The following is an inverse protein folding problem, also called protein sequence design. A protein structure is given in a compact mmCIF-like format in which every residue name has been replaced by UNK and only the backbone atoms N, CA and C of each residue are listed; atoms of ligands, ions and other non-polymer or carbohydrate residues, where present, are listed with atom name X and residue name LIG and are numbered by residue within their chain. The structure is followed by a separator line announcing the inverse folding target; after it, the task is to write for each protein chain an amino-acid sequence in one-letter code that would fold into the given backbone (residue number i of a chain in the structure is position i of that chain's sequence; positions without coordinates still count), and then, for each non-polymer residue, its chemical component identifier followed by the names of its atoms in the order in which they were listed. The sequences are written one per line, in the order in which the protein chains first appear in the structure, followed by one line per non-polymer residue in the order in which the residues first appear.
data_IF_162255544183
#
_entry.id   IF_162255544183
#
_cell.length_a   1.000
_cell.length_b   1.000
_cell.length_c   1.000
_cell.angle_alpha   90.00
_cell.angle_beta   90.00
_cell.angle_gamma   90.00
#
_symmetry.space_group_name_H-M   'P 1'
#
loop_
_entity.id
_entity.type
_entity.pdbx_description
1 polymer ?
#
# COMPACT_ATOMS: atom_id res chain seq x y z
N UNK A 1 17.80 21.31 0.01
CA UNK A 1 17.62 19.78 0.25
C UNK A 1 16.40 19.39 1.24
N UNK A 2 15.42 18.97 0.77
CA UNK A 2 14.61 18.63 1.61
C UNK A 2 14.69 17.58 2.66
N UNK A 3 14.62 17.19 3.73
CA UNK A 3 15.00 16.81 4.71
C UNK A 3 13.71 15.33 4.60
N UNK A 4 14.13 14.47 4.54
CA UNK A 4 13.64 13.13 4.49
C UNK A 4 13.05 13.01 6.07
N UNK A 5 11.95 13.70 6.51
CA UNK A 5 11.41 12.88 7.80
C UNK A 5 11.49 11.62 7.82
N UNK A 6 12.41 10.84 8.76
CA UNK A 6 12.25 9.57 9.02
C UNK A 6 11.41 9.70 9.83
N UNK A 7 10.53 8.61 9.98
CA UNK A 7 9.11 8.36 10.75
C UNK A 7 9.51 8.56 12.27
N UNK A 8 9.11 9.07 12.97
CA UNK A 8 9.74 9.68 14.39
C UNK A 8 10.05 8.57 15.19
N UNK A 9 11.19 8.17 15.65
CA UNK A 9 11.14 7.29 16.32
C UNK A 9 10.61 7.48 18.36
N UNK A 10 9.74 7.29 18.99
CA UNK A 10 9.24 7.47 20.17
C UNK A 10 9.64 6.28 21.52
N UNK A 11 11.02 5.89 21.62
CA UNK A 11 10.89 4.42 23.06
C UNK A 11 9.96 4.51 23.99
N UNK A 12 9.11 5.66 23.66
CA UNK A 12 8.04 5.75 25.51
C UNK A 12 7.10 5.41 25.03
N UNK A 13 6.74 5.60 23.24
CA UNK A 13 5.65 5.64 22.57
C UNK A 13 5.42 4.12 21.89
N UNK A 14 6.65 3.52 21.87
CA UNK A 14 6.78 2.51 20.69
C UNK A 14 7.39 1.19 21.51
N UNK A 15 6.54 -0.15 20.89
CA UNK A 15 6.63 -1.42 21.54
C UNK A 15 7.01 -2.37 20.58
N UNK A 16 8.18 -3.42 20.64
CA UNK A 16 8.81 -4.13 19.48
C UNK A 16 8.06 -5.66 19.88
N UNK A 17 7.07 -5.69 18.90
CA UNK A 17 6.70 -6.74 18.52
C UNK A 17 7.33 -8.23 17.43
N UNK A 18 7.63 -9.33 17.92
CA UNK A 18 7.72 -10.55 17.35
C UNK A 18 6.74 -10.52 15.80
N UNK A 19 7.57 -10.35 14.33
CA UNK A 19 7.00 -10.80 13.63
C UNK A 19 5.98 -11.95 13.21
N UNK A 20 6.18 -13.16 13.82
CA UNK A 20 5.74 -14.11 14.04
C UNK A 20 4.02 -14.02 14.68
N UNK A 21 4.86 -13.46 16.58
CA UNK A 21 3.38 -12.93 16.94
C UNK A 21 2.23 -11.86 16.03
N UNK A 22 3.01 -10.98 15.37
CA UNK A 22 2.13 -9.91 14.52
C UNK A 22 1.32 -10.53 13.58
N UNK A 23 2.49 -11.63 12.66
CA UNK A 23 1.24 -11.95 11.93
C UNK A 23 0.25 -13.27 12.37
N UNK A 24 0.21 -14.12 12.94
CA UNK A 24 -0.61 -14.63 13.62
C UNK A 24 -2.14 -13.96 14.45
N UNK A 25 -1.67 -12.93 15.42
CA UNK A 25 -2.60 -11.79 15.38
C UNK A 25 -3.43 -10.81 14.26
N UNK A 26 -2.66 -10.57 13.31
CA UNK A 26 -3.57 -10.44 12.16
C UNK A 26 -4.17 -11.39 11.02
N UNK A 27 -4.08 -12.27 11.08
CA UNK A 27 -4.93 -13.35 10.88
C UNK A 27 -6.23 -13.54 11.71
N UNK A 28 -5.84 -14.13 12.72
CA UNK A 28 -6.59 -14.08 13.91
C UNK A 28 -7.41 -12.73 13.77
N UNK A 29 -7.54 -11.69 13.25
CA UNK A 29 -8.37 -10.41 13.44
C UNK A 29 -9.62 -10.61 12.14
N UNK A 30 -8.52 -10.88 11.18
CA UNK A 30 -9.52 -10.78 9.80
C UNK A 30 -10.28 -12.05 9.40
N UNK A 31 -9.36 -13.22 9.97
CA UNK A 31 -10.57 -14.32 10.67
C UNK A 31 -11.67 -14.09 11.10
N UNK A 32 -11.58 -13.58 12.65
CA UNK A 32 -12.11 -12.60 13.19
C UNK A 32 -13.58 -12.03 12.57
N UNK A 33 -13.38 -11.17 11.24
CA UNK A 33 -14.13 -10.13 10.57
C UNK A 33 -14.93 -11.05 9.50
N UNK A 34 -14.51 -12.49 9.48
CA UNK A 34 -14.90 -13.65 8.53
C UNK A 34 -14.81 -13.72 6.93
N UNK A 35 -13.09 -13.07 6.88
CA UNK A 35 -12.50 -13.36 6.01
C UNK A 35 -12.04 -15.22 6.47
N UNK A 36 -11.46 -15.16 4.95
CA UNK A 36 -11.34 -17.36 4.80
C UNK A 36 -9.76 -17.04 5.63
N UNK A 37 -9.46 -18.38 6.03
CA UNK A 37 -8.33 -18.57 6.73
C UNK A 37 -7.06 -18.40 5.73
N UNK A 38 -7.13 -18.54 4.65
CA UNK A 38 -6.11 -18.83 3.49
C UNK A 38 -5.63 -17.34 2.89
N UNK A 39 -7.22 -16.57 3.13
CA UNK A 39 -6.99 -14.78 2.49
C UNK A 39 -6.16 -13.89 3.60
N UNK A 40 -6.65 -14.59 5.19
CA UNK A 40 -6.28 -13.93 5.97
C UNK A 40 -4.73 -13.93 5.76
N UNK A 41 -3.92 -15.35 5.85
CA UNK A 41 -2.64 -14.93 5.42
C UNK A 41 -1.99 -14.38 4.54
N UNK A 42 -2.45 -13.61 3.18
CA UNK A 42 -2.01 -13.64 2.64
C UNK A 42 -1.94 -12.19 2.92
N UNK A 43 -3.14 -11.64 3.27
CA UNK A 43 -3.38 -10.06 3.91
C UNK A 43 -2.27 -9.72 5.14
N UNK A 44 -1.86 -10.73 5.70
CA UNK A 44 -1.03 -10.59 7.13
C UNK A 44 0.24 -10.62 6.63
N UNK A 45 0.68 -11.66 5.86
CA UNK A 45 1.53 -11.99 4.96
C UNK A 45 2.22 -10.23 4.42
N UNK A 46 1.62 -9.88 4.09
CA UNK A 46 1.43 -8.42 3.02
C UNK A 46 2.00 -7.21 4.24
N UNK A 47 1.43 -7.02 4.99
CA UNK A 47 1.36 -6.03 6.18
C UNK A 47 2.15 -6.44 7.01
N UNK A 48 3.00 -7.57 7.58
CA UNK A 48 3.92 -7.46 8.18
C UNK A 48 5.48 -7.55 7.43
N UNK A 49 5.08 -7.56 5.76
CA UNK A 49 6.43 -7.40 5.10
C UNK A 49 6.99 -5.88 4.99
N UNK A 50 5.34 -4.93 5.07
CA UNK A 50 5.61 -3.91 4.92
C UNK A 50 6.13 -3.38 6.56
N UNK A 51 5.69 -3.62 7.43
CA UNK A 51 6.55 -3.22 8.97
C UNK A 51 7.92 -3.54 8.50
N UNK A 52 8.34 -4.90 8.38
CA UNK A 52 9.74 -5.41 8.01
C UNK A 52 10.54 -4.75 7.11
N UNK A 53 9.51 -3.90 6.22
CA UNK A 53 10.47 -2.77 5.67
C UNK A 53 10.77 -1.43 5.99
N UNK A 54 10.05 -1.09 7.64
CA UNK A 54 9.84 0.09 7.86
C UNK A 54 8.69 0.98 7.32
N UNK A 55 8.12 0.33 6.30
CA UNK A 55 6.76 1.16 6.09
C UNK A 55 5.65 0.97 6.71
N UNK A 56 5.47 1.44 7.85
CA UNK A 56 4.46 1.33 8.92
C UNK A 56 3.32 1.86 8.80
N UNK A 57 3.21 3.06 8.11
CA UNK A 57 2.19 3.90 7.91
C UNK A 57 0.73 2.55 6.91
N UNK A 58 1.38 1.62 6.12
CA UNK A 58 0.78 0.35 5.07
C UNK A 58 1.20 -1.09 5.95
N UNK A 59 1.70 -1.15 6.71
CA UNK A 59 1.62 -2.50 7.84
C UNK A 59 0.42 -2.50 8.71
N UNK A 60 1.12 -3.35 10.18
CA UNK A 60 -0.03 -3.48 10.87
C UNK A 60 -0.74 -2.09 11.10
N UNK A 61 -0.38 -1.01 11.65
CA UNK A 61 -1.22 0.34 11.88
C UNK A 61 -2.23 0.54 10.74
N UNK A 62 -2.33 0.11 9.88
CA UNK A 62 -3.50 0.39 8.87
C UNK A 62 -4.20 -1.08 8.73
N UNK A 63 -4.52 -2.10 9.69
CA UNK A 63 -4.87 -2.74 10.08
C UNK A 63 -6.38 -2.49 10.50
N UNK A 64 -6.28 -1.66 11.67
CA UNK A 64 -7.96 -1.39 11.91
C UNK A 64 -8.69 -0.53 10.97
N UNK A 65 -8.12 0.10 10.22
CA UNK A 65 -8.95 0.91 9.32
C UNK A 65 -9.51 0.02 7.68
N UNK A 66 -8.67 -1.23 7.56
CA UNK A 66 -9.36 -2.25 6.99
C UNK A 66 -10.38 -3.18 7.99
N UNK A 67 -10.32 -3.62 8.80
CA UNK A 67 -11.23 -3.82 9.66
C UNK A 67 -12.45 -2.68 10.24
N UNK A 68 -12.36 -2.23 10.22
CA UNK A 68 -13.61 -1.16 10.31
C UNK A 68 -14.06 -0.84 8.87
N UNK A 69 -13.76 -0.86 7.77
CA UNK A 69 -14.16 -0.59 6.46
C UNK A 69 -15.17 -1.95 5.82
N UNK A 70 -14.61 -3.27 6.51
CA UNK A 70 -15.30 -4.69 6.81
C UNK A 70 -16.75 -4.31 7.73
N UNK A 71 -16.88 -3.81 8.57
CA UNK A 71 -17.57 -3.67 9.60
C UNK A 71 -18.75 -2.64 9.09
N UNK A 72 -18.25 -1.60 8.27
CA UNK A 72 -19.05 -0.38 7.09
C UNK A 72 -19.69 -1.22 5.68
N UNK A 73 -18.98 -2.63 5.72
CA UNK A 73 -19.81 -3.01 4.63
C UNK A 73 -18.60 -2.83 3.05
N UNK A 74 -17.60 -1.69 2.95
CA UNK A 74 -17.00 -1.02 2.20
C UNK A 74 -16.16 -2.16 1.88
N UNK A 75 -15.53 -2.83 2.40
CA UNK A 75 -14.60 -4.20 1.94
C UNK A 75 -15.53 -5.48 2.12
N UNK A 76 -15.63 -6.51 1.02
CA UNK A 76 -16.02 -7.60 1.18
C UNK A 76 -15.21 -8.66 1.88
N UNK A 77 -15.40 -9.05 3.31
CA UNK A 77 -14.10 -10.45 3.52
C UNK A 77 -14.51 -11.42 3.00
N UNK A 78 -15.41 -11.92 1.93
CA UNK A 78 -15.98 -12.95 0.91
C UNK A 78 -15.72 -12.23 -0.04
N UNK A 79 -15.20 -10.97 -0.59
CA UNK A 79 -15.53 -10.76 -1.60
C UNK A 79 -13.93 -12.02 -3.20
N UNK A 80 -14.88 -12.15 -3.83
CA UNK A 80 -13.40 -13.01 -4.70
C UNK A 80 -13.11 -12.36 -5.88
N UNK A 81 -11.93 -12.31 -5.69
CA UNK A 81 -10.83 -12.23 -6.60
C UNK A 81 -10.19 -13.13 -7.78
N UNK A 82 -11.19 -12.63 -8.82
CA UNK A 82 -11.59 -13.08 -10.15
C UNK A 82 -10.53 -12.43 -11.11
N UNK A 83 -10.01 -13.36 -12.25
CA UNK A 83 -9.59 -13.12 -13.84
C UNK A 83 -10.89 -13.18 -15.19
N UNK A 84 -10.67 -12.27 -15.06
CA UNK A 84 -11.97 -11.58 -15.85
C UNK A 84 -11.80 -11.64 -17.52
N UNK A 85 -10.53 -11.22 -18.18
CA UNK A 85 -10.40 -11.45 -19.06
C UNK A 85 -8.28 -11.61 -19.08
N UNK A 86 -7.92 -12.24 -20.58
CA UNK A 86 -6.70 -12.52 -20.52
C UNK A 86 -6.25 -13.20 -21.79
N UNK A 87 -4.72 -12.15 -22.04
CA UNK A 87 -4.14 -12.91 -23.49
C UNK A 87 -2.74 -13.26 -22.76
N UNK A 88 -2.07 -13.83 -23.54
CA UNK A 88 -0.34 -14.43 -23.35
C UNK A 88 0.22 -13.83 -22.41
N UNK A 89 -0.18 -12.20 -22.88
CA UNK A 89 0.99 -11.60 -22.00
C UNK A 89 0.34 -10.23 -21.04
N UNK A 90 -1.25 -10.18 -21.49
CA UNK A 90 -2.13 -9.25 -20.66
C UNK A 90 -3.44 -9.99 -19.83
N UNK A 91 -3.88 -9.64 -19.02
CA UNK A 91 -4.70 -9.60 -17.72
C UNK A 91 -5.58 -8.75 -17.38
N UNK A 92 -6.54 -8.95 -16.73
CA UNK A 92 -7.31 -8.14 -16.07
C UNK A 92 -8.06 -8.87 -14.75
N UNK A 93 -8.05 -8.47 -13.56
CA UNK A 93 -9.31 -9.09 -12.33
C UNK A 93 -9.94 -7.88 -12.18
N UNK A 94 -10.73 -8.72 -11.84
CA UNK A 94 -12.18 -8.19 -10.82
C UNK A 94 -11.44 -8.55 -9.37
N UNK A 95 -11.54 -7.69 -8.60
CA UNK A 95 -10.84 -7.37 -7.32
C UNK A 95 -12.26 -8.16 -5.97
N UNK A 96 -13.36 -7.96 -6.49
CA UNK A 96 -14.63 -8.39 -5.35
C UNK A 96 -14.71 -7.56 -4.44
N UNK A 97 -14.36 -6.10 -4.63
CA UNK A 97 -14.74 -5.21 -3.46
C UNK A 97 -13.58 -5.84 -2.33
N UNK A 98 -12.88 -7.15 -2.22
CA UNK A 98 -11.78 -7.84 -1.42
C UNK A 98 -11.05 -6.43 -0.86
N UNK A 99 -10.35 -7.12 0.00
CA UNK A 99 -9.07 -6.26 0.78
C UNK A 99 -8.30 -6.21 -0.32
N UNK A 100 -7.72 -5.28 -0.94
CA UNK A 100 -6.52 -5.11 -1.98
C UNK A 100 -5.57 -5.79 -2.30
N UNK A 101 -4.57 -6.07 -0.79
CA UNK A 101 -3.78 -7.31 -0.70
C UNK A 101 -4.07 -8.78 -1.27
N UNK A 102 -5.41 -8.89 -1.39
CA UNK A 102 -5.29 -10.07 -1.99
C UNK A 102 -5.01 -9.68 -3.64
N UNK A 103 -6.09 -9.00 -4.17
CA UNK A 103 -6.28 -8.59 -5.71
C UNK A 103 -4.68 -8.27 -6.38
N UNK A 104 -3.98 -7.56 -5.15
CA UNK A 104 -2.58 -6.82 -6.03
C UNK A 104 -1.70 -8.14 -6.09
N UNK A 105 -1.49 -9.16 -4.93
CA UNK A 105 -0.61 -10.37 -4.93
C UNK A 105 -0.85 -11.21 -6.05
N UNK A 106 -2.30 -11.37 -6.28
CA UNK A 106 -2.72 -12.83 -7.42
C UNK A 106 -2.54 -11.63 -8.92
N UNK A 107 -2.53 -10.33 -8.40
CA UNK A 107 -2.09 -9.61 -10.32
C UNK A 107 -0.78 -9.92 -10.51
N UNK A 108 0.34 -9.94 -9.16
CA UNK A 108 1.53 -10.01 -9.40
C UNK A 108 2.36 -11.38 -9.87
N UNK A 109 1.68 -12.16 -9.20
CA UNK A 109 1.83 -13.05 -9.62
C UNK A 109 1.29 -13.56 -10.99
N UNK A 110 0.23 -13.85 -11.55
CA UNK A 110 0.10 -13.62 -13.23
C UNK A 110 0.76 -12.75 -13.74
N UNK A 111 1.21 -11.77 -13.58
CA UNK A 111 2.15 -10.77 -14.29
C UNK A 111 3.04 -11.72 -14.44
N UNK A 112 4.03 -11.98 -13.69
CA UNK A 112 5.17 -13.27 -13.01
C UNK A 112 5.60 -14.31 -14.07
N UNK A 113 3.84 -14.91 -14.31
CA UNK A 113 3.84 -16.55 -15.44
C UNK A 113 3.46 -15.77 -16.15
N UNK A 114 2.73 -14.55 -16.52
CA UNK A 114 2.95 -14.62 -18.09
C UNK A 114 4.08 -13.98 -18.87
N UNK A 115 4.98 -12.99 -17.67
CA UNK A 115 6.25 -12.93 -18.32
C UNK A 115 7.34 -13.77 -18.63
N UNK A 116 6.73 -14.55 -17.52
CA UNK A 116 7.96 -16.27 -17.68
C UNK A 116 7.83 -16.96 -19.39
N UNK A 117 6.41 -16.53 -19.61
CA UNK A 117 6.32 -17.16 -21.34
C UNK A 117 6.55 -16.58 -22.32
N UNK A 118 5.60 -14.99 -22.41
CA UNK A 118 5.08 -14.03 -23.08
C UNK A 118 6.65 -13.08 -23.24
N UNK A 119 7.66 -12.98 -22.39
CA UNK A 119 8.46 -12.09 -22.11
C UNK A 119 8.02 -10.98 -21.15
N UNK A 120 6.93 -10.80 -21.39
CA UNK A 120 6.11 -9.54 -20.24
C UNK A 120 4.93 -9.87 -19.82
N UNK A 121 4.41 -9.02 -19.15
CA UNK A 121 3.01 -9.64 -18.06
C UNK A 121 2.44 -8.28 -17.46
N UNK A 122 1.51 -7.96 -18.13
CA UNK A 122 0.82 -6.60 -17.78
C UNK A 122 -0.61 -7.18 -17.18
N UNK A 123 -0.63 -7.16 -15.79
CA UNK A 123 -2.67 -6.88 -15.19
C UNK A 123 -3.39 -5.90 -14.89
N UNK A 124 -4.19 -5.64 -14.98
CA UNK A 124 -4.91 -4.51 -14.58
C UNK A 124 -6.09 -5.07 -13.73
N UNK A 125 -6.36 -4.85 -11.87
CA UNK A 125 -6.83 -4.74 -11.35
C UNK A 125 -8.38 -3.62 -10.99
N UNK A 126 -9.60 -3.86 -11.40
CA UNK A 126 -10.45 -2.92 -10.67
C UNK A 126 -11.48 -3.72 -9.68
N UNK A 127 -11.94 -2.64 -9.20
CA UNK A 127 -13.17 -3.32 -8.08
C UNK A 127 -12.47 -3.86 -6.95
N UNK A 128 -11.11 -3.47 -6.62
CA UNK A 128 -10.19 -3.83 -5.75
C UNK A 128 -10.20 -2.71 -4.51
N UNK A 129 -9.86 -2.63 -3.40
CA UNK A 129 -9.40 -2.21 -2.32
C UNK A 129 -8.39 -1.67 -2.07
N UNK A 130 -7.50 -0.56 -1.27
CA UNK A 130 -6.64 -0.36 -0.44
C UNK A 130 -5.84 -1.95 -0.37
N UNK A 131 -4.55 -1.86 -1.33
CA UNK A 131 -3.16 -3.13 -1.35
C UNK A 131 -2.30 -2.72 -0.67
N UNK A 132 -2.04 -1.54 0.32
CA UNK A 132 -0.80 -1.20 0.99
C UNK A 132 0.25 -0.69 0.58
N UNK A 133 0.97 -1.35 0.94
CA UNK A 133 2.75 -0.21 0.22
C UNK A 133 2.90 -1.23 -1.04
N UNK A 134 3.49 -0.68 -2.23
CA UNK A 134 3.54 -1.07 -3.68
C UNK A 134 4.63 -1.59 -4.00
N UNK A 135 5.84 -1.44 -2.88
CA UNK A 135 7.36 -2.08 -2.72
C UNK A 135 6.97 -3.57 -2.54
N UNK A 136 6.14 -3.92 -1.66
CA UNK A 136 5.54 -5.34 -1.81
C UNK A 136 5.01 -6.29 -2.58
N UNK A 137 4.70 -5.58 -3.47
CA UNK A 137 4.46 -6.41 -4.85
C UNK A 137 5.36 -6.37 -5.76
N UNK A 138 6.04 -5.31 -6.22
CA UNK A 138 7.53 -5.45 -6.78
C UNK A 138 8.34 -5.86 -7.14
N UNK A 139 9.12 -6.21 -5.10
CA UNK A 139 9.45 -7.65 -4.56
C UNK A 139 8.97 -8.69 -5.11
N UNK A 140 7.61 -9.19 -5.42
CA UNK A 140 7.45 -10.76 -5.78
C UNK A 140 7.92 -11.01 -7.37
N UNK A 141 8.17 -9.92 -7.51
CA UNK A 141 9.06 -9.74 -9.52
C UNK A 141 10.25 -9.95 -8.91
N UNK A 142 10.72 -8.99 -8.52
CA UNK A 142 12.28 -9.09 -8.57
C UNK A 142 13.33 -10.23 -7.59
N UNK A 143 12.22 -11.02 -6.69
CA UNK A 143 12.55 -12.24 -6.21
C UNK A 143 12.50 -13.63 -7.49
N UNK A 144 11.72 -13.01 -8.39
CA UNK A 144 11.49 -14.07 -9.73
C UNK A 144 12.13 -13.62 -10.55
N UNK A 145 13.27 -12.62 -10.19
CA UNK A 145 14.78 -12.54 -11.63
C UNK A 145 13.90 -11.39 -12.52
N UNK A 146 12.83 -11.10 -12.49
CA UNK A 146 11.99 -9.79 -13.50
C UNK A 146 11.89 -8.43 -13.08
N UNK A 147 11.69 -7.18 -13.60
CA UNK A 147 11.69 -6.20 -13.36
C UNK A 147 10.04 -5.74 -13.20
N UNK A 148 9.92 -5.59 -12.28
CA UNK A 148 8.53 -5.32 -11.58
C UNK A 148 8.01 -3.73 -11.53
N UNK A 149 7.00 -3.38 -12.34
CA UNK A 149 6.43 -2.43 -11.78
C UNK A 149 5.06 -2.21 -11.16
N UNK A 150 4.33 -1.11 -10.76
CA UNK A 150 2.91 -1.12 -9.70
C UNK A 150 3.17 0.05 -9.74
N UNK A 151 1.19 0.69 -10.02
CA UNK A 151 0.80 1.42 -9.76
C UNK A 151 -0.86 1.40 -9.24
N UNK A 152 -1.01 2.59 -8.50
CA UNK A 152 -2.44 2.74 -8.19
C UNK A 152 -3.31 3.49 -7.93
N UNK A 153 -4.45 3.92 -8.79
CA UNK A 153 -5.46 5.14 -8.56
C UNK A 153 -5.76 5.27 -6.92
N UNK A 154 -5.79 5.95 -6.37
CA UNK A 154 -6.23 6.61 -5.13
C UNK A 154 -7.78 6.98 -5.18
N UNK A 155 -8.68 6.42 -4.38
CA UNK A 155 -9.98 7.17 -4.71
C UNK A 155 -10.38 8.83 -4.62
N UNK A 156 -9.78 9.34 -3.52
CA UNK A 156 -10.36 10.74 -3.26
C UNK A 156 -8.98 12.02 -4.23
N UNK A 157 -9.31 12.56 -4.68
CA UNK A 157 -8.36 14.07 -4.97
C UNK A 157 -7.84 14.69 -3.47
N UNK A 158 -6.95 14.41 -3.22
CA UNK A 158 -6.40 14.68 -1.78
C UNK A 158 -5.01 15.56 -1.87
N UNK A 159 -5.27 15.85 -3.42
CA UNK A 159 -3.26 16.35 -3.49
C UNK A 159 -3.53 18.04 -4.16
N UNK A 160 -3.36 19.31 -3.87
CA UNK A 160 -3.57 20.16 -5.02
C UNK A 160 -2.47 19.97 -6.36
N UNK A 161 -3.23 20.35 -7.40
CA UNK A 161 -2.32 20.40 -8.75
C UNK A 161 -1.72 21.70 -8.51
N UNK A 162 -0.31 21.37 -9.72
CA UNK A 162 0.36 22.77 -9.48
C UNK A 162 -0.69 24.10 -9.76
N UNK A 163 -0.35 25.08 -9.35
CA UNK A 163 -1.10 26.42 -9.07
C UNK A 163 -2.81 26.31 -8.48
N UNK A 164 -2.81 25.35 -8.19
CA UNK A 164 -4.54 24.85 -7.36
C UNK A 164 -4.08 25.24 -5.38
N UNK A 165 -5.48 26.24 -5.25
CA UNK A 165 -5.46 25.87 -4.12
C UNK A 165 -6.62 25.03 -3.13
N UNK A 166 -7.08 24.14 -3.69
CA UNK A 166 -7.53 22.57 -3.37
C UNK A 166 -7.15 21.50 -4.17
N UNK A 167 -7.59 20.48 -3.43
CA UNK A 167 -7.58 18.82 -3.88
C UNK A 167 -7.88 19.12 -5.69
N UNK A 168 -7.31 18.39 -6.60
CA UNK A 168 -7.71 18.46 -7.67
C UNK A 168 -7.23 16.52 -8.42
N UNK A 169 -5.83 16.13 -7.59
CA UNK A 169 -5.42 15.10 -7.95
C UNK A 169 -5.21 14.21 -6.82
N UNK A 170 -5.74 12.56 -7.35
CA UNK A 170 -4.98 11.64 -6.24
C UNK A 170 -3.45 11.51 -5.94
N UNK A 171 -3.40 10.75 -4.91
CA UNK A 171 -1.83 10.69 -4.19
C UNK A 171 -1.31 9.18 -4.84
N UNK A 172 -1.16 8.67 -6.43
CA UNK A 172 -0.82 7.50 -6.81
C UNK A 172 0.69 6.84 -6.56
N UNK A 173 0.13 5.67 -5.70
CA UNK A 173 1.85 4.95 -5.57
C UNK A 173 2.41 4.67 -7.19
N UNK A 174 3.51 4.77 -7.04
CA UNK A 174 4.76 4.46 -8.02
C UNK A 174 5.38 3.08 -7.62
N UNK A 175 5.57 2.29 -7.90
CA UNK A 175 6.73 1.40 -7.30
C UNK A 175 7.57 0.89 -8.61
N UNK A 176 9.10 -0.12 -8.14
CA UNK A 176 9.50 -0.74 -9.35
C UNK A 176 10.28 -1.54 -8.54
N UNK A 177 10.69 -2.72 -8.85
CA UNK A 177 11.71 -3.23 -8.37
C UNK A 177 12.33 -4.03 -9.41
N UNK A 178 13.74 -3.88 -9.32
CA UNK A 178 14.74 -4.52 -10.19
C UNK A 178 15.54 -5.60 -9.61
N UNK A 179 15.82 -6.72 -10.22
CA UNK A 179 16.66 -7.65 -10.10
C UNK A 179 18.09 -7.32 -10.36
N UNK A 180 18.97 -7.76 -9.11
CA UNK A 180 20.24 -7.64 -9.32
C UNK A 180 20.90 -8.82 -9.47
N UNK A 181 22.33 -9.17 -9.69
CA UNK A 181 22.84 -10.51 -9.63
C UNK A 181 23.27 -11.13 -8.46
N UNK A 182 23.83 -10.19 -7.62
CA UNK A 182 23.86 -10.52 -5.96
C UNK A 182 23.41 -9.44 -5.27
N UNK A 183 23.03 -9.92 -3.90
CA UNK A 183 22.61 -8.60 -3.24
C UNK A 183 21.20 -8.62 -3.21
N UNK A 184 20.60 -7.79 -2.21
CA UNK A 184 19.64 -6.89 -2.27
C UNK A 184 18.80 -6.45 -3.90
N UNK A 185 17.30 -6.30 -4.17
CA UNK A 185 16.58 -5.83 -5.38
C UNK A 185 17.12 -4.49 -4.87
N UNK A 186 17.23 -3.63 -5.97
CA UNK A 186 17.05 -2.11 -6.00
C UNK A 186 15.15 -2.09 -6.22
N UNK A 187 14.83 -1.29 -4.94
CA UNK A 187 13.70 -1.30 -5.17
C UNK A 187 12.70 0.62 -5.09
N UNK A 188 12.58 1.17 -5.95
CA UNK A 188 11.49 2.55 -6.00
C UNK A 188 10.01 2.45 -5.09
N UNK A 189 9.77 3.15 -4.49
CA UNK A 189 8.77 2.80 -4.13
C UNK A 189 8.23 4.55 -3.32
N UNK A 190 7.04 4.94 -4.14
CA UNK A 190 6.88 6.18 -3.79
C UNK A 190 5.63 6.94 -3.87
N UNK A 191 4.93 7.81 -3.46
CA UNK A 191 3.94 8.95 -3.37
C UNK A 191 4.52 10.06 -4.48
N UNK A 192 3.49 9.63 -5.48
CA UNK A 192 3.49 11.14 -6.02
C UNK A 192 3.26 12.54 -5.59
N UNK A 193 2.59 12.71 -4.43
CA UNK A 193 2.97 14.22 -4.08
C UNK A 193 4.01 14.26 -3.27
N UNK A 194 4.49 15.19 -2.90
CA UNK A 194 5.85 16.13 -2.14
C UNK A 194 5.53 15.07 -0.59
N UNK A 195 4.74 14.59 -0.41
CA UNK A 195 4.29 13.56 1.07
C UNK A 195 3.45 12.44 0.49
N UNK A 196 3.82 11.34 1.70
CA UNK A 196 2.05 10.51 1.80
C UNK A 196 1.45 11.05 3.16
N UNK A 197 0.28 10.75 2.99
CA UNK A 197 -0.78 10.60 4.06
C UNK A 197 -0.25 10.01 5.01
N UNK A 198 0.06 8.82 4.94
CA UNK A 198 0.74 8.14 6.00
C UNK A 198 1.52 8.42 7.11
N UNK A 199 2.97 9.50 6.16
CA UNK A 199 3.22 10.49 6.92
C UNK A 199 2.86 11.53 7.77
N UNK A 200 1.67 12.36 7.20
CA UNK A 200 0.96 13.51 7.86
C UNK A 200 0.46 13.01 8.81
N UNK A 201 -0.23 11.79 8.76
CA UNK A 201 -1.40 11.09 10.53
C UNK A 201 -0.16 10.50 10.96
N UNK A 202 1.29 10.11 10.82
CA UNK A 202 1.96 9.79 11.61
C UNK A 202 2.72 11.13 12.10
N UNK A 203 3.32 12.01 12.09
CA UNK A 203 3.60 13.30 12.81
C UNK A 203 2.04 13.92 13.71
N UNK A 204 1.03 13.74 13.00
CA UNK A 204 -0.54 14.16 14.12
C UNK A 204 -0.20 12.88 14.96
N UNK A 205 -0.21 11.53 15.06
CA UNK A 205 -0.70 10.71 16.05
C UNK A 205 1.26 11.03 17.19
N UNK A 206 2.19 11.67 16.79
CA UNK A 206 3.62 11.96 17.51
C UNK A 206 3.16 13.45 18.36
N UNK A 207 2.25 14.23 18.21
CA UNK A 207 2.21 15.27 18.41
C UNK A 207 3.08 16.39 17.72
N UNK A 208 3.86 16.19 16.57
CA UNK A 208 4.94 16.80 15.50
C UNK A 208 4.22 17.44 14.70
N UNK A 209 4.77 19.01 14.14
CA UNK A 209 4.41 19.46 13.39
C UNK A 209 5.02 18.29 11.63
N UNK A 210 4.16 18.91 10.29
CA UNK A 210 4.77 18.40 9.31
C UNK A 210 5.68 19.84 8.92
N UNK A 211 6.77 19.31 7.59
CA UNK A 211 7.09 20.09 7.29
C UNK A 211 6.58 21.14 6.52
N UNK A 212 7.64 22.26 6.14
CA UNK A 212 6.97 23.49 5.42
C UNK A 212 6.10 23.03 3.82
N UNK A 213 5.37 23.22 2.99
CA UNK A 213 4.95 23.06 1.50
C UNK A 213 4.35 21.38 1.20
N UNK A 214 4.56 20.54 2.76
CA UNK A 214 3.70 19.32 2.32
C UNK A 214 1.97 19.82 2.60
N UNK A 215 1.18 20.40 2.78
CA UNK A 215 -0.03 20.85 2.81
C UNK A 215 -0.33 22.22 2.62
N UNK A 216 -1.91 22.26 2.53
CA UNK A 216 -2.77 23.41 2.32
C UNK A 216 -3.74 23.17 3.52
N UNK A 217 -3.71 24.04 4.42
CA UNK A 217 -5.35 24.04 5.24
C UNK A 217 -6.55 23.91 4.10
N UNK A 218 -8.07 24.41 4.77
CA UNK A 218 -9.04 24.28 4.69
C UNK A 218 -9.06 25.91 3.30
N UNK A 219 -8.48 26.44 3.96
CA UNK A 219 -8.41 27.73 3.14
C UNK A 219 -7.43 27.84 1.83
N UNK A 220 -6.60 26.58 1.58
CA UNK A 220 -6.03 26.57 0.88
C UNK A 220 -4.51 27.80 0.93
N UNK A 221 -4.35 27.90 2.47
CA UNK A 221 -3.25 28.66 3.08
C UNK A 221 -1.55 27.45 3.14
N UNK A 222 -0.74 27.67 3.23
CA UNK A 222 0.56 26.54 3.63
C UNK A 222 0.38 26.18 5.00
N UNK A 223 0.60 25.34 5.74
CA UNK A 223 0.42 24.86 7.23
C UNK A 223 1.32 23.59 7.26
N UNK A 224 1.86 23.72 8.98
CA UNK A 224 2.85 22.44 9.04
C UNK A 224 2.38 21.75 10.20
N UNK A 225 0.74 22.20 10.65
CA UNK A 225 -0.17 21.61 11.40
C UNK A 225 -1.13 20.52 10.94
N UNK A 226 -0.38 19.31 11.33
CA UNK A 226 -0.80 18.18 10.62
C UNK A 226 -2.97 17.88 10.79
N UNK A 227 -3.02 18.60 11.98
CA UNK A 227 -4.43 18.66 11.70
C UNK A 227 -5.34 19.35 11.22
N UNK A 228 -4.84 20.74 10.42
CA UNK A 228 -5.22 21.56 9.76
C UNK A 228 -5.19 21.33 8.27
N UNK A 229 -4.21 20.07 8.05
CA UNK A 229 -4.17 19.58 6.55
C UNK A 229 -4.54 18.64 5.95
#
# INVERSE_FOLDING_TARGET
MQETLDIPRDPDQETVVQADALRKLMIDLFVKKGMFPVEAEVVADRLVEADLRGIHSHGSRAAPRYLQAIDHGDIDPRGQVQVIKETGAIGVIDGGRAVGHLAATRAMELAIEKARVAGTGTVAVRNGQHFGAAAVYVLMAAKAGMIGYCTTSTGWATVAAYGSRTSATANPAIAWGIPVRSGAPVVLDMACAVSSWGKVHSQLLYGRPIPSGWALDAAGEPTTDPSAA
#
